data_IF_151695579436
#
_entry.id   IF_151695579436
#
_cell.length_a   1.000
_cell.length_b   1.000
_cell.length_c   1.000
_cell.angle_alpha   90.00
_cell.angle_beta   90.00
_cell.angle_gamma   90.00
#
_symmetry.space_group_name_H-M   'P 1'
#
loop_
_entity.id
_entity.type
_entity.pdbx_description
1 polymer ?
#
# COMPACT_ATOMS: atom_id res chain seq x y z
N UNK A 1 1.58 8.94 -18.16
CA UNK A 1 2.38 7.34 -17.39
C UNK A 1 3.57 7.24 -18.33
N UNK A 2 3.29 6.58 -19.36
CA UNK A 2 3.66 5.89 -20.25
C UNK A 2 5.63 6.87 -20.71
N UNK A 3 4.81 7.97 -21.39
CA UNK A 3 6.10 8.56 -21.68
C UNK A 3 7.17 8.92 -20.27
N UNK A 4 6.46 9.53 -19.12
CA UNK A 4 7.18 9.30 -17.90
C UNK A 4 8.31 7.76 -17.55
N UNK A 5 7.63 6.58 -17.88
CA UNK A 5 7.77 5.17 -17.27
C UNK A 5 8.88 4.88 -18.38
N UNK A 6 8.96 4.99 -19.32
CA UNK A 6 9.75 4.87 -20.56
C UNK A 6 10.98 5.70 -20.60
N UNK A 7 11.07 7.04 -20.13
CA UNK A 7 12.02 7.83 -20.06
C UNK A 7 12.75 6.82 -18.35
N UNK A 8 12.00 6.81 -17.36
CA UNK A 8 12.79 6.62 -16.30
C UNK A 8 13.33 5.19 -16.40
N UNK A 9 12.24 4.18 -17.19
CA UNK A 9 13.09 2.61 -16.99
C UNK A 9 14.72 2.95 -18.25
N UNK A 10 14.25 3.46 -19.30
CA UNK A 10 15.39 4.14 -19.97
C UNK A 10 17.08 4.20 -19.15
N UNK A 11 16.77 4.64 -17.87
CA UNK A 11 17.96 5.23 -17.17
C UNK A 11 18.31 4.11 -16.10
N UNK A 12 17.17 3.96 -15.13
CA UNK A 12 17.36 2.67 -14.18
C UNK A 12 16.34 1.66 -14.47
N UNK A 13 16.33 0.48 -15.72
CA UNK A 13 15.54 -0.42 -15.55
C UNK A 13 14.95 -1.09 -14.67
N UNK A 14 15.44 -0.99 -13.46
CA UNK A 14 15.23 -1.83 -12.51
C UNK A 14 14.46 -0.74 -11.06
N UNK A 15 13.73 0.70 -11.35
CA UNK A 15 13.00 1.21 -11.26
C UNK A 15 11.63 0.77 -11.08
N UNK A 16 10.90 1.13 -9.32
CA UNK A 16 9.68 0.68 -9.22
C UNK A 16 8.61 1.87 -9.18
N UNK A 17 7.73 2.43 -10.24
CA UNK A 17 6.46 3.53 -9.88
C UNK A 17 5.59 2.65 -9.54
N UNK A 18 5.21 3.27 -8.10
CA UNK A 18 4.29 3.36 -7.58
C UNK A 18 3.08 4.66 -7.13
N UNK A 19 2.10 4.30 -8.07
CA UNK A 19 1.15 5.25 -7.84
C UNK A 19 0.25 5.72 -6.63
N UNK A 20 0.34 6.85 -6.48
CA UNK A 20 -0.40 7.23 -5.12
C UNK A 20 -1.99 7.44 -6.09
N UNK A 21 -2.99 6.58 -5.95
CA UNK A 21 -4.21 6.55 -6.57
C UNK A 21 -5.61 7.16 -5.56
N UNK A 22 -6.25 8.06 -5.61
CA UNK A 22 -7.66 7.79 -4.90
C UNK A 22 -8.41 7.69 -5.82
N UNK A 23 -8.44 6.90 -6.74
CA UNK A 23 -9.48 6.39 -7.41
C UNK A 23 -10.09 4.87 -7.44
N UNK A 24 -10.95 4.20 -8.20
CA UNK A 24 -10.68 2.55 -7.85
C UNK A 24 -9.94 1.94 -8.70
N UNK A 25 -9.71 0.99 -8.86
CA UNK A 25 -8.62 0.30 -9.27
C UNK A 25 -8.63 0.20 -10.92
N UNK A 26 -10.11 -0.21 -11.23
CA UNK A 26 -10.75 -0.31 -12.36
C UNK A 26 -10.07 1.23 -13.55
N UNK A 27 -10.43 2.19 -12.85
CA UNK A 27 -9.89 3.48 -13.61
C UNK A 27 -8.53 3.73 -13.37
N UNK A 28 -7.83 3.23 -12.23
CA UNK A 28 -6.18 3.33 -12.33
C UNK A 28 -6.06 2.16 -13.55
N UNK A 29 -5.86 1.41 -13.87
CA UNK A 29 -5.86 0.36 -14.55
C UNK A 29 -5.95 0.73 -16.34
N UNK A 30 -7.25 1.45 -16.60
CA UNK A 30 -7.49 2.31 -17.28
C UNK A 30 -6.72 3.25 -18.19
N UNK A 31 -5.94 3.97 -16.43
CA UNK A 31 -5.54 5.82 -17.21
C UNK A 31 -4.08 5.61 -16.57
N UNK A 32 -3.21 5.07 -16.01
CA UNK A 32 -2.55 4.91 -15.27
C UNK A 32 -1.14 3.77 -15.89
N UNK A 33 -1.45 3.64 -17.46
CA UNK A 33 -0.81 2.87 -18.26
C UNK A 33 0.72 3.30 -18.00
N UNK A 34 1.65 2.60 -17.29
CA UNK A 34 3.54 2.57 -17.22
C UNK A 34 3.53 2.45 -15.76
N UNK A 35 2.41 2.74 -14.79
CA UNK A 35 3.02 1.89 -13.17
C UNK A 35 3.20 1.02 -13.05
N UNK A 36 3.98 0.13 -12.03
CA UNK A 36 4.28 -1.41 -11.47
C UNK A 36 3.28 -1.53 -10.76
N UNK A 37 2.73 -0.68 -9.39
CA UNK A 37 2.03 -0.63 -8.62
C UNK A 37 0.83 0.70 -7.84
N UNK A 38 0.14 0.75 -7.67
CA UNK A 38 -0.78 1.11 -6.78
C UNK A 38 -0.53 1.32 -5.35
N UNK A 39 -0.98 2.27 -4.47
CA UNK A 39 -1.27 2.45 -3.47
C UNK A 39 -2.46 1.76 -2.76
N UNK A 40 -2.19 0.85 -1.99
CA UNK A 40 -3.65 -0.02 -1.81
C UNK A 40 -4.44 0.27 -0.48
N UNK A 41 -5.01 1.43 -0.84
CA UNK A 41 -5.77 2.27 0.06
C UNK A 41 -6.90 1.58 0.63
N UNK A 42 -7.84 0.28 -0.14
CA UNK A 42 -8.57 -0.65 0.07
C UNK A 42 -7.85 -1.49 1.28
N UNK A 43 -6.95 -1.79 0.96
CA UNK A 43 -6.07 -2.56 2.46
C UNK A 43 -6.03 -1.40 3.56
N UNK A 44 -5.04 -0.62 3.72
CA UNK A 44 -5.01 0.47 4.54
C UNK A 44 -6.23 0.48 5.53
N UNK A 45 -7.86 0.95 4.51
CA UNK A 45 -9.21 1.36 5.57
C UNK A 45 -10.03 0.08 6.07
N UNK A 46 -9.27 -1.34 5.31
CA UNK A 46 -9.88 -2.38 5.86
C UNK A 46 -9.46 -2.44 7.09
N UNK A 47 -7.93 -2.48 7.04
CA UNK A 47 -6.94 -2.94 8.05
C UNK A 47 -6.96 -1.99 8.98
N UNK A 48 -7.58 -0.56 9.08
CA UNK A 48 -7.72 -0.18 10.08
C UNK A 48 -9.17 0.33 10.44
N UNK A 49 -9.91 -0.57 9.92
CA UNK A 49 -11.63 -0.88 10.68
C UNK A 49 -11.66 -1.97 11.32
N UNK A 50 -10.67 -2.59 11.25
CA UNK A 50 -10.23 -4.09 11.71
C UNK A 50 -9.40 -4.00 13.33
N UNK A 51 -8.51 -2.98 13.07
CA UNK A 51 -8.18 -2.80 13.89
C UNK A 51 -8.49 -0.99 15.34
N UNK A 52 -9.41 -1.19 14.85
CA UNK A 52 -10.47 0.34 15.75
C UNK A 52 -9.88 0.22 16.76
N UNK A 53 -9.34 -0.56 17.52
CA UNK A 53 -8.31 -0.28 19.31
C UNK A 53 -7.29 -1.26 18.97
N UNK A 54 -5.93 -0.54 19.42
CA UNK A 54 -4.85 -2.22 19.29
C UNK A 54 -5.46 -2.39 20.55
N UNK A 55 -5.08 -3.73 20.95
CA UNK A 55 -4.66 -5.08 21.94
C UNK A 55 -3.85 -5.75 22.02
N UNK A 56 -3.60 -6.28 23.19
CA UNK A 56 -2.59 -7.63 23.24
C UNK A 56 -2.66 -8.05 22.30
N UNK A 57 -1.37 -8.68 21.59
CA UNK A 57 -1.15 -9.18 20.88
C UNK A 57 -1.78 -8.57 19.04
N UNK A 58 -1.71 -7.83 18.99
CA UNK A 58 -1.95 -7.20 17.66
C UNK A 58 -0.90 -7.39 16.51
N UNK A 59 0.53 -6.94 17.52
CA UNK A 59 1.60 -7.18 16.76
C UNK A 59 1.87 -7.85 15.63
N UNK A 60 1.76 -9.42 16.62
CA UNK A 60 1.84 -11.04 16.23
C UNK A 60 0.54 -11.30 15.42
N UNK A 61 -0.91 -10.63 15.80
CA UNK A 61 -1.64 -11.30 14.51
C UNK A 61 -1.37 -10.00 13.27
N UNK A 62 -0.86 -8.83 13.12
CA UNK A 62 -0.36 -7.67 12.15
C UNK A 62 0.34 -8.96 11.44
N UNK A 63 1.90 -9.26 11.96
CA UNK A 63 2.80 -9.90 11.26
C UNK A 63 2.34 -11.30 10.46
N UNK A 64 1.59 -12.05 10.98
CA UNK A 64 0.66 -13.37 10.63
C UNK A 64 0.09 -13.07 9.32
N UNK A 65 -0.87 -11.70 9.62
CA UNK A 65 -1.83 -11.11 8.10
C UNK A 65 -0.55 -10.52 6.89
N UNK A 66 0.65 -9.73 6.73
CA UNK A 66 1.19 -9.64 6.34
C UNK A 66 1.99 -11.08 5.52
N UNK A 67 2.85 -12.32 6.52
CA UNK A 67 3.10 -12.80 5.70
C UNK A 67 1.90 -14.05 5.09
N UNK A 68 0.44 -13.90 5.37
CA UNK A 68 -0.31 -14.50 4.17
C UNK A 68 -0.83 -13.68 2.80
N UNK A 69 -0.86 -12.20 2.79
CA UNK A 69 -0.85 -11.55 1.99
C UNK A 69 0.00 -11.74 0.93
N UNK A 70 1.50 -12.17 1.28
CA UNK A 70 2.11 -11.96 0.64
C UNK A 70 2.51 -13.34 -0.54
N UNK A 71 2.36 -13.99 0.23
CA UNK A 71 1.77 -15.36 -0.60
C UNK A 71 0.86 -15.06 -1.97
N UNK A 72 -0.09 -13.94 -2.29
CA UNK A 72 -1.09 -14.36 -3.04
C UNK A 72 -0.66 -13.46 -4.34
N UNK A 73 0.32 -12.52 -4.69
CA UNK A 73 0.75 -11.74 -5.43
C UNK A 73 1.23 -11.56 -7.01
N UNK A 74 0.20 -11.68 -7.78
CA UNK A 74 0.54 -11.71 -9.71
C UNK A 74 0.18 -10.17 -10.12
N UNK A 75 1.54 -9.82 -10.83
CA UNK A 75 1.56 -8.92 -11.98
C UNK A 75 1.03 -7.45 -12.10
N UNK A 76 0.22 -7.36 -11.06
CA UNK A 76 0.50 -6.28 -10.76
C UNK A 76 0.29 -5.62 -8.94
N UNK A 77 1.18 -5.10 -8.67
CA UNK A 77 1.80 -5.29 -7.13
C UNK A 77 0.85 -3.81 -6.58
N UNK A 78 -0.30 -4.12 -5.62
CA UNK A 78 -0.74 -3.53 -4.72
C UNK A 78 0.31 -3.22 -3.69
N UNK A 79 0.94 -2.17 -3.31
CA UNK A 79 1.85 -1.40 -2.58
C UNK A 79 0.87 -1.43 -1.60
N UNK A 80 0.77 -2.57 -0.25
CA UNK A 80 0.21 -2.53 1.01
C UNK A 80 1.02 -1.59 1.88
N UNK A 81 0.14 -0.85 2.40
CA UNK A 81 0.38 0.31 3.58
C UNK A 81 -0.24 0.31 5.04
N UNK A 82 0.31 1.12 5.66
CA UNK A 82 -0.49 1.12 6.64
C UNK A 82 -1.35 2.45 7.47
N UNK A 83 -0.29 3.58 7.03
CA UNK A 83 -0.48 4.52 7.29
C UNK A 83 -0.02 5.13 6.53
N UNK A 84 0.11 6.94 5.86
CA UNK A 84 0.45 7.88 5.24
C UNK A 84 0.63 9.20 6.02
N UNK A 85 1.53 10.10 5.77
CA UNK A 85 1.60 11.59 5.88
C UNK A 85 0.08 11.86 6.53
N UNK A 86 -0.93 11.65 4.86
CA UNK A 86 -2.42 12.23 5.52
C UNK A 86 -3.28 11.41 5.78
N UNK A 87 -2.63 10.35 6.77
CA UNK A 87 -3.31 9.40 7.19
C UNK A 87 -3.39 9.91 9.58
N UNK A 88 -4.46 9.91 9.28
CA UNK A 88 -5.18 10.54 11.01
C UNK A 88 -5.81 9.78 11.86
N UNK A 89 -6.05 9.01 13.09
CA UNK A 89 -5.02 9.43 13.91
C UNK A 89 -3.49 8.67 13.15
N UNK A 90 -2.17 8.68 13.72
CA UNK A 90 -0.87 8.25 12.93
C UNK A 90 -0.70 6.98 14.01
N UNK A 91 -1.01 5.56 13.14
CA UNK A 91 -0.55 4.76 13.59
C UNK A 91 0.23 4.41 15.02
N UNK A 92 1.02 5.22 15.48
CA UNK A 92 2.12 5.17 17.03
C UNK A 92 0.88 6.28 17.44
N UNK A 93 -0.06 7.10 17.39
CA UNK A 93 -0.40 7.84 18.59
C UNK A 93 -1.35 7.11 19.90
N UNK A 94 -1.04 5.54 19.85
CA UNK A 94 -1.63 5.19 21.18
C UNK A 94 -0.14 4.18 21.57
N UNK A 95 1.09 4.21 21.02
CA UNK A 95 2.04 4.13 21.95
C UNK A 95 1.95 4.83 23.28
N UNK A 96 1.07 4.33 24.51
CA UNK A 96 1.40 4.71 25.73
C UNK A 96 2.82 4.38 26.23
N UNK A 97 3.66 5.61 26.46
CA UNK A 97 4.88 4.79 27.20
C UNK A 97 5.23 3.93 28.07
N UNK A 98 5.44 3.29 28.24
CA UNK A 98 5.89 1.90 29.27
C UNK A 98 6.72 2.68 30.57
#
# INVERSE_FOLDING_TARGET
>A
WREFSDFVYSINPSAVLVGEVLASHEIVQQFAFGLDAELDFHFKYHLRKFVKKPYPGFLELWKNYFDKARQNNAKFKLYQFVSSHDTNPRLASFVKEY
#
